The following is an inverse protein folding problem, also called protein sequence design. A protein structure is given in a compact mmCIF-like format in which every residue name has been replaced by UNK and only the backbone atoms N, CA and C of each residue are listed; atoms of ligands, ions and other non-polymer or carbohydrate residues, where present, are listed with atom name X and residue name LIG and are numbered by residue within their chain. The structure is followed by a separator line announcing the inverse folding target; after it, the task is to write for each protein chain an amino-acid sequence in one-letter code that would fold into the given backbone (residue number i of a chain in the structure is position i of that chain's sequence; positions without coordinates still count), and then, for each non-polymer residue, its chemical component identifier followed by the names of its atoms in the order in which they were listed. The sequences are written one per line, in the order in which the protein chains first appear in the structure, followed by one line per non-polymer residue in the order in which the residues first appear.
data_IF_381677489272
#
_entry.id   IF_381677489272
#
_cell.length_a   1.000
_cell.length_b   1.000
_cell.length_c   1.000
_cell.angle_alpha   90.00
_cell.angle_beta   90.00
_cell.angle_gamma   90.00
#
_symmetry.space_group_name_H-M   'P 1'
#
loop_
_entity.id
_entity.type
_entity.pdbx_description
1 polymer ?
#
# COMPACT_ATOMS: atom_id res chain seq x y z
N UNK A 1 34.07 31.17 64.14
CA UNK A 1 34.64 30.80 65.56
C UNK A 1 33.37 30.01 66.11
N UNK A 2 33.02 29.16 66.65
CA UNK A 2 32.76 28.11 67.18
C UNK A 2 30.85 27.93 66.96
N UNK A 3 30.55 26.83 65.95
CA UNK A 3 30.71 25.45 66.43
C UNK A 3 29.84 25.34 67.93
N UNK A 4 29.01 24.64 68.06
CA UNK A 4 28.03 23.53 68.93
C UNK A 4 26.73 23.95 69.50
N UNK A 5 25.81 22.58 69.84
CA UNK A 5 24.84 21.73 69.42
C UNK A 5 24.20 21.47 70.00
N UNK A 6 23.24 20.59 69.47
CA UNK A 6 22.12 19.69 70.52
C UNK A 6 21.04 20.11 70.73
N UNK A 7 19.85 18.95 70.83
CA UNK A 7 18.60 18.62 71.75
C UNK A 7 17.86 18.89 70.75
N UNK A 8 17.15 17.71 69.78
CA UNK A 8 16.58 16.67 69.62
C UNK A 8 15.49 16.47 70.95
N UNK A 9 14.21 16.49 70.23
CA UNK A 9 13.35 15.49 70.86
C UNK A 9 11.59 15.93 69.73
N UNK A 10 11.68 15.06 68.95
CA UNK A 10 10.81 13.64 68.91
C UNK A 10 9.46 13.67 69.27
N UNK A 11 8.61 13.50 67.81
CA UNK A 11 7.31 13.11 68.46
C UNK A 11 6.57 13.63 67.15
N UNK A 12 5.81 13.13 65.85
CA UNK A 12 5.10 12.25 65.50
C UNK A 12 3.50 12.11 65.49
N UNK A 13 2.45 11.50 64.81
CA UNK A 13 2.48 11.41 63.43
C UNK A 13 1.37 11.66 62.54
N UNK A 14 1.60 11.89 61.12
CA UNK A 14 0.65 10.89 60.41
C UNK A 14 1.05 11.04 59.19
N UNK A 15 1.39 10.14 57.95
CA UNK A 15 0.29 9.28 58.54
C UNK A 15 -0.66 8.95 56.80
N UNK A 16 -0.41 8.75 55.44
CA UNK A 16 -1.48 7.99 54.72
C UNK A 16 -1.19 8.87 53.34
N UNK A 17 -0.35 9.27 52.50
CA UNK A 17 -0.03 9.76 51.15
C UNK A 17 0.71 8.97 49.71
N UNK A 18 0.71 7.47 50.38
CA UNK A 18 1.72 6.57 49.73
C UNK A 18 0.95 5.84 48.59
N UNK A 19 0.18 5.21 49.04
CA UNK A 19 -0.79 4.13 48.34
C UNK A 19 -1.65 4.20 46.86
N UNK A 20 -1.58 6.07 46.54
CA UNK A 20 -2.66 6.11 45.69
C UNK A 20 -1.85 6.80 44.75
N UNK A 21 -0.37 7.15 44.97
CA UNK A 21 0.58 7.44 43.78
C UNK A 21 1.18 6.49 42.81
N UNK A 22 1.45 5.41 43.64
CA UNK A 22 1.72 3.75 42.80
C UNK A 22 0.89 2.70 41.83
N UNK A 23 -0.27 3.11 42.48
CA UNK A 23 -1.45 2.24 41.83
C UNK A 23 -1.82 3.47 40.34
N UNK A 24 -1.70 5.14 40.11
CA UNK A 24 -1.93 5.73 39.10
C UNK A 24 -0.94 5.18 38.19
N UNK A 25 0.40 5.09 38.59
CA UNK A 25 1.29 5.22 37.89
C UNK A 25 1.43 4.04 36.99
N UNK A 26 0.82 2.61 37.25
CA UNK A 26 1.09 1.25 36.86
C UNK A 26 -0.21 1.57 35.44
N UNK A 27 -1.35 2.33 36.15
CA UNK A 27 -2.59 2.09 35.31
C UNK A 27 -2.01 3.10 33.96
N UNK A 28 -1.27 4.55 34.47
CA UNK A 28 -1.12 4.98 33.27
C UNK A 28 0.44 4.58 32.21
N UNK A 29 0.97 3.64 32.91
CA UNK A 29 2.25 2.74 31.96
C UNK A 29 1.50 1.76 30.83
N UNK A 30 -0.09 0.94 31.68
CA UNK A 30 -0.44 0.11 30.92
C UNK A 30 -1.56 0.73 29.72
N UNK A 31 -2.11 1.77 29.96
CA UNK A 31 -2.53 2.55 29.07
C UNK A 31 -1.13 3.37 27.82
N UNK A 32 -0.36 3.31 28.17
CA UNK A 32 0.68 3.51 27.38
C UNK A 32 1.42 2.38 26.54
N UNK A 33 0.87 1.25 26.83
CA UNK A 33 1.62 0.08 25.80
C UNK A 33 0.22 -0.45 24.93
N UNK A 34 -0.84 -0.22 25.77
CA UNK A 34 -1.88 -0.58 24.26
C UNK A 34 -2.27 0.67 23.64
N UNK A 35 -1.54 2.37 23.67
CA UNK A 35 -1.49 2.87 22.43
C UNK A 35 -0.19 2.71 21.35
N UNK A 36 0.80 1.61 21.76
CA UNK A 36 1.98 1.61 20.69
C UNK A 36 1.45 0.46 19.74
N UNK A 37 0.31 -0.28 20.17
CA UNK A 37 -0.46 -1.14 19.04
C UNK A 37 -0.66 -1.29 17.71
N UNK A 38 -1.12 0.41 17.49
CA UNK A 38 -1.44 0.82 15.97
C UNK A 38 -0.46 1.16 15.43
N UNK A 39 0.98 0.65 15.04
CA UNK A 39 2.26 0.83 13.88
C UNK A 39 1.60 0.43 12.20
N UNK A 40 0.78 1.18 12.44
CA UNK A 40 0.67 1.40 10.33
C UNK A 40 2.35 2.03 9.59
N UNK A 41 2.91 1.13 9.58
CA UNK A 41 4.20 1.83 8.44
C UNK A 41 3.72 1.76 7.25
N UNK A 42 3.79 2.82 6.72
CA UNK A 42 3.51 3.16 5.07
C UNK A 42 4.74 2.48 4.34
N UNK A 43 4.48 1.65 3.59
CA UNK A 43 5.25 0.78 2.55
C UNK A 43 6.03 1.89 1.80
N UNK A 44 5.86 3.29 1.69
CA UNK A 44 6.72 3.92 0.99
C UNK A 44 7.26 4.62 1.74
N UNK A 45 7.71 4.87 2.99
CA UNK A 45 8.60 5.31 3.91
C UNK A 45 9.84 5.32 3.50
N UNK A 46 11.12 6.10 3.52
CA UNK A 46 12.09 5.13 4.00
C UNK A 46 12.97 5.37 5.67
N UNK A 47 12.81 4.37 6.25
CA UNK A 47 13.34 3.69 7.29
C UNK A 47 14.10 4.37 7.46
N UNK A 48 15.01 4.85 8.35
CA UNK A 48 16.81 5.00 8.72
C UNK A 48 17.46 3.32 8.59
N UNK A 49 16.90 2.37 9.13
CA UNK A 49 17.84 0.94 9.18
C UNK A 49 16.71 -0.04 9.04
N UNK A 50 15.24 0.56 7.89
CA UNK A 50 14.66 -0.68 7.23
C UNK A 50 14.64 -0.86 5.42
N UNK A 51 14.30 -1.64 5.06
CA UNK A 51 14.34 -2.15 3.51
C UNK A 51 14.01 -0.18 2.63
N UNK A 52 14.62 -0.42 1.80
CA UNK A 52 14.96 0.73 0.74
C UNK A 52 13.58 0.26 -0.14
N UNK A 53 12.60 -0.10 0.20
CA UNK A 53 11.49 -0.16 -0.86
C UNK A 53 11.29 0.37 -2.20
N UNK A 54 11.35 1.32 -1.62
CA UNK A 54 10.79 2.90 -3.07
C UNK A 54 11.94 2.59 -4.30
N UNK A 55 13.64 2.63 -3.62
CA UNK A 55 14.42 2.49 -4.23
C UNK A 55 14.49 0.77 -4.53
N UNK A 56 14.18 -0.05 -4.72
CA UNK A 56 13.94 -1.75 -5.21
C UNK A 56 12.84 -1.38 -6.34
N UNK A 57 11.77 -0.78 -5.99
CA UNK A 57 10.04 -0.57 -6.80
C UNK A 57 10.71 0.05 -8.11
N UNK A 58 12.10 1.54 -7.94
CA UNK A 58 11.96 1.83 -8.86
C UNK A 58 13.12 1.54 -9.77
N UNK A 59 13.88 0.04 -9.58
CA UNK A 59 14.76 -0.87 -10.76
C UNK A 59 14.24 -1.87 -11.07
N UNK A 60 12.55 -1.64 -11.22
CA UNK A 60 11.55 -2.72 -11.97
C UNK A 60 11.85 -2.31 -13.08
N UNK A 61 12.10 -2.97 -14.34
CA UNK A 61 11.86 -2.68 -15.69
C UNK A 61 10.79 -3.66 -16.08
N UNK A 62 9.55 -2.97 -16.50
CA UNK A 62 8.24 -3.55 -16.58
C UNK A 62 8.41 -3.91 -18.46
N UNK A 63 8.01 -5.19 -18.94
CA UNK A 63 8.04 -5.69 -20.43
C UNK A 63 6.97 -5.02 -21.10
N UNK A 64 7.57 -4.60 -22.59
CA UNK A 64 6.70 -3.81 -23.15
C UNK A 64 5.56 -4.85 -23.81
N UNK A 65 4.61 -4.07 -23.72
CA UNK A 65 2.48 -4.71 -24.31
C UNK A 65 2.48 -4.15 -25.59
N UNK A 66 1.75 -4.55 -26.16
CA UNK A 66 1.40 -4.13 -27.11
C UNK A 66 -0.35 -3.56 -27.20
N UNK A 67 -1.07 -3.82 -26.66
CA UNK A 67 -2.43 -3.20 -26.30
C UNK A 67 -2.62 -1.98 -25.78
N UNK A 68 -3.21 -1.15 -25.85
CA UNK A 68 -3.93 0.00 -25.51
C UNK A 68 -4.10 -0.14 -23.60
N UNK A 69 -4.81 -0.96 -23.41
CA UNK A 69 -5.33 -1.53 -21.78
C UNK A 69 -4.13 -1.85 -21.38
N UNK A 70 -3.17 -2.33 -22.17
CA UNK A 70 -1.61 -3.01 -21.43
C UNK A 70 -1.04 -1.95 -21.41
N UNK A 71 -0.97 -0.88 -22.42
CA UNK A 71 0.01 -0.12 -21.85
C UNK A 71 -0.37 0.96 -20.79
N UNK A 72 -1.83 1.28 -20.56
CA UNK A 72 -2.45 2.06 -19.74
C UNK A 72 -2.37 1.22 -18.13
N UNK A 73 -2.14 0.16 -17.92
CA UNK A 73 -1.50 -0.50 -16.86
C UNK A 73 0.43 -0.52 -16.81
N UNK A 74 0.54 -0.46 -17.97
CA UNK A 74 2.12 -0.25 -17.86
C UNK A 74 2.45 1.16 -17.24
N UNK A 75 2.36 2.11 -17.84
CA UNK A 75 2.17 3.50 -17.53
C UNK A 75 1.96 3.91 -15.69
N UNK A 76 0.98 3.18 -15.33
CA UNK A 76 0.44 3.25 -14.14
C UNK A 76 1.48 2.68 -12.90
N UNK A 77 2.17 1.36 -13.45
CA UNK A 77 3.08 1.03 -12.70
C UNK A 77 4.43 1.26 -13.17
N UNK A 78 4.88 2.21 -14.02
CA UNK A 78 6.28 2.64 -14.35
C UNK A 78 6.02 3.74 -13.47
N UNK A 79 4.56 4.91 -13.11
CA UNK A 79 4.58 6.34 -12.22
C UNK A 79 5.03 5.59 -11.06
N UNK A 80 3.79 4.89 -10.68
CA UNK A 80 3.90 4.15 -9.56
C UNK A 80 5.25 3.98 -9.04
N UNK A 81 6.15 3.34 -9.13
CA UNK A 81 7.34 3.20 -8.99
C UNK A 81 8.31 4.39 -9.14
N UNK A 82 8.30 5.11 -9.62
CA UNK A 82 9.29 6.21 -9.76
C UNK A 82 9.04 7.25 -9.27
N UNK A 83 7.20 7.52 -9.69
CA UNK A 83 6.83 9.03 -8.70
C UNK A 83 6.59 9.74 -10.00
N UNK A 84 7.43 9.41 -11.06
CA UNK A 84 7.59 10.46 -12.23
C UNK A 84 8.83 10.82 -12.73
N UNK A 85 9.89 10.06 -11.79
CA UNK A 85 11.26 10.46 -11.34
C UNK A 85 12.14 9.24 -12.45
N UNK A 86 13.38 9.59 -12.84
CA UNK A 86 13.69 8.75 -13.40
C UNK A 86 14.01 7.19 -12.84
N UNK A 87 13.86 6.82 -13.58
CA UNK A 87 13.98 4.80 -13.60
C UNK A 87 15.59 4.52 -13.37
N UNK A 88 15.63 3.64 -11.70
CA UNK A 88 17.33 3.41 -11.53
C UNK A 88 17.58 2.23 -12.45
N UNK A 89 18.42 1.71 -12.18
CA UNK A 89 19.12 0.59 -13.35
C UNK A 89 18.62 -0.94 -12.83
N UNK A 90 18.12 -1.05 -13.73
CA UNK A 90 16.79 -2.63 -13.42
C UNK A 90 17.65 -2.98 -12.99
N UNK A 91 17.32 -4.06 -11.35
CA UNK A 91 17.10 -5.24 -10.81
C UNK A 91 16.59 -5.66 -10.84
N UNK A 92 15.05 -5.96 -11.23
CA UNK A 92 13.87 -6.70 -11.19
C UNK A 92 13.30 -6.76 -12.86
N UNK A 93 12.77 -7.71 -13.24
CA UNK A 93 11.82 -7.80 -14.13
C UNK A 93 10.65 -8.20 -14.25
N UNK A 94 10.01 -7.62 -14.22
CA UNK A 94 8.15 -7.79 -14.49
C UNK A 94 7.70 -8.21 -16.00
N UNK A 95 7.45 -9.12 -15.89
CA UNK A 95 6.62 -9.71 -16.83
C UNK A 95 5.30 -9.91 -16.62
N UNK A 96 4.51 -9.45 -17.40
CA UNK A 96 2.85 -9.40 -17.43
C UNK A 96 2.00 -9.43 -18.70
N UNK A 97 0.97 -10.17 -18.21
CA UNK A 97 -0.43 -10.25 -19.64
C UNK A 97 -1.66 -9.58 -18.70
N UNK A 98 -1.97 -8.78 -19.66
CA UNK A 98 -2.94 -7.95 -19.82
C UNK A 98 -4.57 -8.03 -20.57
N UNK A 99 -5.30 -8.60 -20.03
CA UNK A 99 -6.55 -8.92 -21.13
C UNK A 99 -7.79 -7.71 -20.20
N UNK A 100 -8.49 -7.68 -20.72
CA UNK A 100 -9.58 -6.71 -20.50
C UNK A 100 -11.07 -7.64 -20.97
N UNK A 101 -11.87 -7.00 -20.51
CA UNK A 101 -13.54 -7.74 -20.71
C UNK A 101 -14.52 -6.69 -20.44
N UNK A 102 -15.41 -6.48 -20.94
CA UNK A 102 -16.78 -6.00 -20.33
C UNK A 102 -17.80 -7.01 -20.03
N UNK A 103 -19.09 -6.39 -19.07
CA UNK A 103 -19.95 -7.16 -19.13
C UNK A 103 -21.12 -6.21 -18.35
N UNK A 104 -22.37 -6.64 -19.19
CA UNK A 104 -23.14 -5.56 -18.75
C UNK A 104 -24.10 -5.93 -17.31
N UNK A 105 -23.79 -5.13 -16.54
CA UNK A 105 -24.68 -5.06 -14.72
C UNK A 105 -26.01 -4.65 -14.71
N UNK A 106 -27.05 -5.55 -14.34
CA UNK A 106 -28.58 -5.46 -14.41
C UNK A 106 -28.97 -6.50 -16.02
N UNK A 107 -30.44 -6.59 -15.42
CA UNK A 107 -31.01 -7.36 -16.79
C UNK A 107 -32.76 -6.82 -17.04
N UNK A 108 -32.56 -5.53 -16.13
CA UNK A 108 -34.07 -4.84 -16.72
C UNK A 108 -34.17 -4.54 -18.04
N UNK A 109 -35.27 -4.90 -19.11
CA UNK A 109 -35.91 -4.72 -20.36
C UNK A 109 -35.88 -3.38 -20.49
N UNK A 110 -36.00 -2.30 -19.49
CA UNK A 110 -36.61 -0.74 -20.20
C UNK A 110 -35.87 -0.24 -18.82
N UNK A 111 -34.14 0.13 -19.30
CA UNK A 111 -33.47 0.58 -19.05
C UNK A 111 -33.00 2.04 -19.76
N UNK A 112 -33.42 2.83 -19.51
CA UNK A 112 -32.78 4.17 -20.26
C UNK A 112 -31.02 4.26 -20.07
N UNK A 113 -30.55 3.89 -19.05
CA UNK A 113 -29.10 3.84 -19.33
C UNK A 113 -28.81 2.41 -18.39
N UNK A 114 -28.23 1.63 -19.39
CA UNK A 114 -27.93 0.06 -18.46
C UNK A 114 -26.37 0.49 -18.58
N UNK A 115 -26.44 -0.17 -17.43
CA UNK A 115 -24.88 -0.15 -16.20
C UNK A 115 -23.92 -1.37 -16.98
N UNK A 116 -22.58 -1.45 -17.40
CA UNK A 116 -21.55 -1.82 -17.61
C UNK A 116 -20.57 -1.87 -16.33
N UNK A 117 -19.14 -3.18 -16.49
CA UNK A 117 -18.57 -3.28 -15.95
C UNK A 117 -17.50 -3.71 -16.62
N UNK A 118 -16.29 -2.91 -16.51
CA UNK A 118 -14.99 -2.94 -17.18
C UNK A 118 -13.74 -4.13 -16.51
N UNK A 119 -13.52 -5.42 -16.28
CA UNK A 119 -12.55 -6.20 -15.81
C UNK A 119 -11.31 -5.89 -17.08
N UNK A 120 -10.37 -5.87 -15.76
CA UNK A 120 -8.40 -5.62 -16.16
C UNK A 120 -7.91 -6.79 -15.49
N UNK A 121 -7.79 -7.81 -16.05
CA UNK A 121 -7.13 -8.96 -15.66
C UNK A 121 -5.17 -9.00 -15.50
N UNK A 122 -4.53 -9.20 -14.58
CA UNK A 122 -2.88 -9.22 -14.89
C UNK A 122 -2.77 -10.27 -14.60
N UNK A 123 -2.24 -10.81 -15.31
CA UNK A 123 -1.14 -11.84 -14.72
C UNK A 123 0.45 -11.39 -14.81
N UNK A 124 1.21 -12.00 -13.81
CA UNK A 124 2.28 -10.97 -14.19
C UNK A 124 3.33 -11.72 -12.88
N UNK A 125 4.82 -11.75 -13.08
CA UNK A 125 5.82 -12.55 -12.45
C UNK A 125 7.03 -11.24 -12.36
N UNK A 126 7.81 -11.27 -10.92
CA UNK A 126 8.72 -10.60 -10.52
C UNK A 126 9.45 -11.49 -10.70
N UNK A 127 10.77 -11.45 -11.35
CA UNK A 127 12.33 -12.04 -11.42
C UNK A 127 13.58 -11.03 -10.85
N UNK A 128 14.50 -11.65 -10.14
CA UNK A 128 15.42 -10.74 -10.10
C UNK A 128 16.38 -11.08 -11.41
N UNK A 129 17.13 -10.30 -12.04
CA UNK A 129 18.00 -10.41 -13.58
C UNK A 129 18.87 -11.01 -13.27
N UNK A 130 19.93 -11.01 -11.70
CA UNK A 130 20.85 -11.33 -11.67
C UNK A 130 20.94 -12.89 -11.88
N UNK A 131 20.79 -13.22 -10.77
CA UNK A 131 20.00 -14.71 -10.26
C UNK A 131 19.05 -15.69 -11.09
N UNK A 132 17.83 -15.17 -11.97
CA UNK A 132 16.97 -15.62 -12.72
C UNK A 132 15.90 -16.23 -11.90
N UNK A 133 15.83 -15.78 -10.25
CA UNK A 133 14.88 -15.95 -9.24
C UNK A 133 13.82 -15.37 -9.20
N UNK A 134 12.67 -16.03 -9.67
CA UNK A 134 10.97 -15.85 -9.49
C UNK A 134 10.89 -15.68 -8.06
N UNK A 135 10.48 -14.29 -7.62
CA UNK A 135 10.27 -13.53 -6.49
C UNK A 135 8.80 -13.80 -6.19
N UNK A 136 7.89 -13.49 -6.83
CA UNK A 136 6.71 -13.61 -6.92
C UNK A 136 6.28 -13.69 -8.60
N UNK A 137 5.09 -14.74 -8.40
CA UNK A 137 3.81 -14.50 -9.38
C UNK A 137 2.77 -14.80 -8.98
N UNK A 138 1.86 -14.20 -9.63
CA UNK A 138 0.22 -13.59 -9.37
C UNK A 138 -0.67 -13.45 -10.29
N UNK A 139 -2.14 -12.71 -9.92
CA UNK A 139 -2.78 -12.59 -10.76
C UNK A 139 -3.78 -11.51 -9.90
N UNK A 140 -3.71 -10.27 -10.22
CA UNK A 140 -4.43 -9.38 -10.10
C UNK A 140 -6.32 -8.79 -11.00
N UNK A 141 -6.57 -8.53 -10.54
CA UNK A 141 -7.89 -7.55 -10.91
C UNK A 141 -8.91 -6.32 -10.97
N UNK A 142 -8.36 -5.12 -11.91
CA UNK A 142 -9.23 -4.13 -11.23
C UNK A 142 -10.74 -3.98 -12.56
N UNK A 143 -11.77 -3.70 -11.74
CA UNK A 143 -12.86 -3.19 -11.78
C UNK A 143 -13.30 -1.87 -12.17
N UNK A 144 -13.97 -1.59 -12.81
CA UNK A 144 -14.34 -0.07 -13.03
C UNK A 144 -16.00 -0.49 -13.64
N UNK A 145 -17.09 0.40 -13.49
CA UNK A 145 -18.29 0.58 -13.59
C UNK A 145 -18.98 2.05 -14.71
N UNK A 146 -19.35 1.70 -15.91
CA UNK A 146 -19.84 2.62 -16.61
C UNK A 146 -21.20 2.42 -17.18
N UNK A 147 -21.94 3.36 -17.33
CA UNK A 147 -23.15 3.41 -17.74
C UNK A 147 -23.41 3.91 -19.77
N UNK A 148 -24.35 3.72 -20.40
CA UNK A 148 -24.47 3.64 -21.87
C UNK A 148 -25.60 4.47 -21.83
N UNK A 149 -25.45 5.10 -23.17
CA UNK A 149 -26.63 6.15 -23.34
C UNK A 149 -27.14 5.59 -25.06
N UNK A 150 -28.24 6.12 -25.60
CA UNK A 150 -28.22 6.51 -26.59
C UNK A 150 -27.07 6.98 -27.68
N UNK A 151 -26.20 7.74 -26.72
CA UNK A 151 -24.94 8.18 -27.68
C UNK A 151 -24.04 7.78 -27.97
N UNK A 152 -23.08 6.92 -29.21
CA UNK A 152 -22.68 5.98 -29.63
C UNK A 152 -21.06 6.69 -29.60
N UNK A 153 -20.69 7.68 -29.47
CA UNK A 153 -19.45 8.32 -28.78
C UNK A 153 -19.20 8.57 -27.43
N UNK A 154 -20.57 8.51 -26.34
CA UNK A 154 -20.18 8.71 -25.23
C UNK A 154 -19.79 7.40 -24.71
N UNK A 155 -20.63 6.46 -25.24
CA UNK A 155 -20.81 5.28 -25.25
C UNK A 155 -18.89 4.93 -24.55
N UNK A 156 -18.34 4.92 -26.07
CA UNK A 156 -17.26 4.82 -26.41
C UNK A 156 -16.47 5.67 -24.73
N UNK A 157 -16.76 6.64 -25.25
CA UNK A 157 -15.56 7.77 -24.74
C UNK A 157 -15.70 6.59 -22.98
N UNK A 158 -16.78 6.52 -22.20
CA UNK A 158 -17.36 6.18 -21.15
C UNK A 158 -16.69 4.47 -20.97
N UNK A 159 -16.46 3.77 -21.79
CA UNK A 159 -15.90 2.47 -21.64
C UNK A 159 -14.43 2.88 -21.72
N UNK A 160 -14.19 3.26 -22.42
CA UNK A 160 -12.23 3.68 -22.59
C UNK A 160 -11.91 4.25 -20.70
N UNK A 161 -12.89 5.24 -20.17
CA UNK A 161 -12.56 6.11 -18.95
C UNK A 161 -12.60 4.97 -17.90
N UNK A 162 -13.58 3.97 -17.87
CA UNK A 162 -13.79 2.65 -16.99
C UNK A 162 -12.36 1.46 -17.56
N UNK A 163 -11.98 1.59 -18.36
CA UNK A 163 -10.83 0.54 -19.20
C UNK A 163 -9.68 1.52 -18.04
N UNK A 164 -9.51 2.87 -18.28
CA UNK A 164 -8.23 3.70 -17.50
C UNK A 164 -8.76 3.43 -16.19
N UNK A 165 -9.42 3.46 -15.63
CA UNK A 165 -9.73 3.39 -13.79
C UNK A 165 -9.12 1.89 -13.48
N UNK A 166 -9.83 0.99 -14.20
CA UNK A 166 -9.62 -0.31 -13.95
C UNK A 166 -8.13 -0.90 -14.03
N UNK A 167 -7.40 0.01 -15.44
CA UNK A 167 -6.20 -0.41 -15.39
C UNK A 167 -5.14 0.40 -13.88
N UNK A 168 -5.62 1.43 -13.44
CA UNK A 168 -5.14 2.41 -12.65
C UNK A 168 -5.15 1.11 -11.17
N UNK A 169 -6.17 0.94 -11.22
CA UNK A 169 -6.39 0.33 -9.99
C UNK A 169 -6.08 -1.02 -9.85
N UNK A 170 -6.16 -1.86 -10.98
CA UNK A 170 -5.02 -3.23 -10.61
C UNK A 170 -3.39 -2.86 -10.91
N UNK A 171 -3.26 -1.62 -11.20
CA UNK A 171 -1.91 -1.61 -11.18
C UNK A 171 -1.54 -0.60 -9.60
N UNK A 172 -2.08 -0.20 -9.58
CA UNK A 172 -2.07 0.33 -7.25
C UNK A 172 -1.73 -1.13 -6.96
N UNK A 173 -2.63 -1.95 -6.97
CA UNK A 173 -2.76 -3.29 -6.29
C UNK A 173 -1.32 -4.21 -6.43
N UNK A 174 -1.27 -3.81 -7.91
CA UNK A 174 0.34 -5.16 -8.15
C UNK A 174 1.43 -4.32 -7.36
N UNK A 175 1.26 -2.53 -7.27
CA UNK A 175 2.27 -2.29 -6.83
C UNK A 175 2.38 -2.18 -5.79
N UNK A 176 1.23 -3.10 -4.52
CA UNK A 176 1.47 -3.04 -3.04
C UNK A 176 2.15 -4.34 -2.99
N UNK A 177 1.74 -5.16 -3.83
CA UNK A 177 1.90 -6.33 -3.73
C UNK A 177 3.66 -6.74 -4.16
N UNK A 178 4.05 -6.25 -4.68
CA UNK A 178 5.16 -6.24 -5.07
C UNK A 178 6.39 -5.52 -3.88
N UNK A 179 6.09 -4.37 -3.73
CA UNK A 179 6.49 -3.76 -2.49
C UNK A 179 6.85 -4.96 -1.05
N UNK A 180 5.60 -5.39 -0.84
CA UNK A 180 5.35 -6.31 0.14
C UNK A 180 6.30 -7.46 -0.13
N UNK A 181 6.23 -8.24 -1.40
CA UNK A 181 7.47 -9.30 -1.70
C UNK A 181 8.38 -8.84 -1.30
N UNK A 182 8.91 -7.73 -2.10
CA UNK A 182 10.69 -7.13 -1.97
C UNK A 182 10.60 -6.68 -0.22
N UNK A 183 9.77 -6.30 0.40
CA UNK A 183 10.62 -6.23 1.65
C UNK A 183 10.38 -7.42 2.62
N UNK A 184 9.51 -8.36 2.19
CA UNK A 184 9.64 -9.58 3.04
C UNK A 184 10.87 -10.81 2.52
N UNK A 185 11.34 -10.59 1.54
CA UNK A 185 12.54 -11.28 0.79
C UNK A 185 13.66 -11.18 1.38
N UNK A 186 13.60 -9.53 2.13
CA UNK A 186 15.31 -9.80 2.68
C UNK A 186 15.19 -9.92 4.42
N UNK A 187 14.52 -10.71 5.25
CA UNK A 187 13.87 -11.42 6.10
C UNK A 187 14.38 -12.68 6.15
N UNK A 188 14.82 -13.44 5.31
CA UNK A 188 15.83 -14.43 5.01
C UNK A 188 16.99 -14.75 4.66
#
# INVERSE_FOLDING_TARGET
MSSSDRGLDLARPSGGGMSRLVRGGLVALALGVLAAGCTVQPIYMTIANGPNVAADLSAISVEDVSDRVGQEVRNNLIFGFTGGGASAPPRYELTMRVTSADARLGFERDETAPAYSVTVTVAYQLKEIATGKVILRSINRGVASYDRSNQAFANQRAQIDAQNRAAQSVADDIQLRLAAALASGRSS
#
